data_IF_899801930487
#
_entry.id   IF_899801930487
#
_cell.length_a   1.000
_cell.length_b   1.000
_cell.length_c   1.000
_cell.angle_alpha   90.00
_cell.angle_beta   90.00
_cell.angle_gamma   90.00
#
_symmetry.space_group_name_H-M   'P 1'
#
loop_
_entity.id
_entity.type
_entity.pdbx_description
1 polymer ?
#
# COMPACT_ATOMS: atom_id res chain seq x y z
N UNK A 1 -24.35 2.01 6.81
CA UNK A 1 -25.21 1.27 6.99
C UNK A 1 -25.28 0.10 8.44
N UNK A 2 -25.13 0.20 9.50
CA UNK A 2 -24.12 -0.37 10.53
C UNK A 2 -25.16 -1.52 10.77
N UNK A 3 -24.19 -2.78 10.77
CA UNK A 3 -24.82 -4.29 11.24
C UNK A 3 -24.18 -4.79 12.27
N UNK A 4 -25.08 -4.74 13.37
CA UNK A 4 -24.24 -4.90 14.47
C UNK A 4 -24.35 -6.66 14.55
N UNK A 5 -23.62 -7.39 14.87
CA UNK A 5 -23.08 -8.75 15.21
C UNK A 5 -23.29 -9.61 16.16
N UNK A 6 -24.34 -10.14 16.53
CA UNK A 6 -24.82 -10.73 18.20
C UNK A 6 -23.86 -12.15 17.88
N UNK A 7 -22.65 -12.27 18.93
CA UNK A 7 -21.65 -13.42 18.71
C UNK A 7 -23.26 -14.84 19.38
N UNK A 8 -22.95 -15.74 18.81
CA UNK A 8 -23.72 -16.98 19.63
C UNK A 8 -22.27 -18.35 19.55
N UNK A 9 -21.66 -17.83 20.36
CA UNK A 9 -20.70 -19.19 20.88
C UNK A 9 -21.83 -20.63 21.29
N UNK A 10 -21.55 -21.61 20.02
CA UNK A 10 -21.73 -22.96 20.21
C UNK A 10 -21.08 -23.85 20.48
N UNK A 11 -20.61 -24.00 21.88
CA UNK A 11 -20.14 -25.20 22.18
C UNK A 11 -20.29 -26.52 21.50
N UNK A 12 -19.80 -27.47 21.04
CA UNK A 12 -19.60 -28.91 20.58
C UNK A 12 -18.99 -29.55 21.36
N UNK A 13 -19.14 -30.34 22.15
CA UNK A 13 -18.26 -31.31 23.48
C UNK A 13 -19.01 -32.84 22.74
N UNK A 14 -18.22 -33.48 22.08
CA UNK A 14 -18.10 -35.19 21.79
C UNK A 14 -16.84 -35.73 22.80
N UNK A 15 -17.04 -36.15 23.92
CA UNK A 15 -15.78 -36.94 24.15
C UNK A 15 -15.99 -38.42 23.17
N UNK A 16 -14.58 -39.11 23.57
CA UNK A 16 -14.38 -40.42 23.33
C UNK A 16 -15.32 -41.92 23.75
N UNK A 17 -15.41 -42.97 23.19
CA UNK A 17 -14.32 -44.09 23.41
C UNK A 17 -15.16 -45.56 22.77
N UNK A 18 -14.18 -46.46 22.89
CA UNK A 18 -14.09 -47.83 22.04
C UNK A 18 -13.74 -47.82 21.09
N UNK A 19 -12.98 -48.98 20.67
CA UNK A 19 -11.67 -49.64 21.12
C UNK A 19 -11.29 -51.19 19.94
N UNK A 20 -10.23 -51.49 20.09
CA UNK A 20 -9.94 -52.67 20.30
C UNK A 20 -9.47 -53.44 18.80
N UNK A 21 -8.39 -53.52 18.40
CA UNK A 21 -7.33 -55.07 18.38
C UNK A 21 -7.57 -55.51 17.03
N UNK A 22 -6.28 -55.58 15.61
CA UNK A 22 -6.10 -56.64 15.92
C UNK A 22 -5.05 -56.46 14.17
N UNK A 23 -3.72 -57.64 14.47
CA UNK A 23 -2.85 -57.36 13.83
C UNK A 23 -3.13 -58.41 12.31
N UNK A 24 -1.80 -57.86 10.97
CA UNK A 24 -1.24 -57.95 10.99
C UNK A 24 -0.44 -59.05 9.71
N UNK A 25 -0.13 -58.36 8.73
CA UNK A 25 0.98 -59.69 8.05
C UNK A 25 1.45 -58.36 6.40
N UNK A 26 2.59 -58.91 6.26
CA UNK A 26 3.84 -58.17 5.74
C UNK A 26 3.42 -59.06 4.21
N UNK A 27 4.29 -58.28 3.38
CA UNK A 27 4.95 -58.55 2.33
C UNK A 27 4.47 -58.33 1.09
N UNK A 28 4.92 -58.13 -0.41
CA UNK A 28 6.16 -57.94 -1.14
C UNK A 28 5.84 -56.53 -2.62
N UNK A 29 6.66 -56.35 -3.06
CA UNK A 29 7.31 -55.94 -4.47
C UNK A 29 6.14 -56.21 -5.52
N UNK A 30 6.08 -54.85 -6.24
CA UNK A 30 7.11 -55.04 -7.58
C UNK A 30 7.29 -53.28 -8.19
N UNK A 31 8.06 -53.36 -8.94
CA UNK A 31 8.12 -52.22 -9.86
C UNK A 31 7.82 -52.69 -11.00
N UNK A 32 7.06 -51.72 -12.03
CA UNK A 32 7.22 -51.72 -13.65
C UNK A 32 6.62 -50.71 -14.38
N UNK A 33 7.63 -50.20 -15.27
CA UNK A 33 7.50 -48.66 -16.04
C UNK A 33 6.38 -49.70 -17.18
N UNK A 34 5.99 -48.58 -18.23
CA UNK A 34 5.83 -48.58 -18.90
C UNK A 34 5.50 -47.51 -19.70
N UNK A 35 6.30 -46.89 -20.27
CA UNK A 35 6.02 -45.90 -21.92
C UNK A 35 4.86 -46.03 -22.89
N UNK A 36 4.53 -45.00 -23.68
CA UNK A 36 4.35 -44.92 -24.63
C UNK A 36 3.12 -45.41 -25.59
N UNK A 37 2.03 -44.55 -26.04
CA UNK A 37 1.98 -44.48 -27.40
C UNK A 37 1.64 -43.42 -28.21
N UNK A 38 2.56 -42.31 -29.17
CA UNK A 38 1.87 -41.81 -30.07
C UNK A 38 1.04 -42.01 -30.87
N UNK A 39 0.32 -40.83 -30.86
CA UNK A 39 0.35 -40.07 -32.85
C UNK A 39 -1.10 -39.50 -33.12
N UNK A 40 -0.75 -38.23 -33.65
CA UNK A 40 -1.36 -37.53 -35.44
C UNK A 40 -3.12 -37.84 -35.09
N UNK A 41 -4.04 -36.70 -35.00
CA UNK A 41 -4.42 -36.27 -36.67
C UNK A 41 -4.27 -34.51 -36.31
N UNK A 42 -3.75 -34.44 -37.60
CA UNK A 42 -4.32 -32.73 -38.42
C UNK A 42 -6.00 -33.00 -38.25
N UNK A 43 -6.75 -31.63 -38.68
CA UNK A 43 -6.82 -30.92 -40.23
C UNK A 43 -7.80 -30.03 -40.02
N UNK A 44 -7.44 -28.99 -40.61
CA UNK A 44 -8.38 -27.91 -41.03
C UNK A 44 -9.38 -27.95 -41.06
N UNK A 45 -10.32 -26.55 -40.72
CA UNK A 45 -11.38 -25.87 -41.28
C UNK A 45 -11.43 -24.80 -40.59
N UNK A 46 -11.17 -23.66 -42.20
CA UNK A 46 -11.63 -22.16 -41.95
C UNK A 46 -13.31 -22.01 -42.33
N UNK A 47 -13.92 -21.03 -41.75
CA UNK A 47 -15.02 -20.35 -42.55
C UNK A 47 -15.24 -19.11 -41.92
N UNK A 48 -14.78 -17.93 -42.61
CA UNK A 48 -14.87 -16.09 -42.72
C UNK A 48 -16.59 -16.26 -43.28
N UNK A 49 -17.06 -15.14 -42.72
CA UNK A 49 -18.01 -14.64 -43.09
C UNK A 49 -17.97 -13.07 -42.63
N UNK A 50 -17.82 -12.71 -43.68
CA UNK A 50 -18.30 -10.59 -43.78
C UNK A 50 -19.34 -10.29 -43.80
N UNK A 51 -19.60 -9.25 -43.27
CA UNK A 51 -19.89 -7.85 -43.79
C UNK A 51 -21.44 -7.99 -44.38
N UNK A 52 -23.07 -7.40 -43.97
CA UNK A 52 -22.66 -6.01 -44.50
C UNK A 52 -23.88 -5.07 -44.12
N UNK A 53 -24.12 -3.57 -43.50
CA UNK A 53 -24.28 -2.48 -44.08
C UNK A 53 -26.12 -2.15 -44.06
N UNK A 54 -26.78 -1.15 -43.27
CA UNK A 54 -26.28 0.14 -43.86
C UNK A 54 -27.25 1.23 -43.10
N UNK A 55 -26.65 2.42 -42.92
CA UNK A 55 -27.33 3.87 -42.57
C UNK A 55 -28.71 4.34 -42.95
N UNK A 56 -29.12 5.68 -42.06
CA UNK A 56 -30.11 6.08 -42.91
C UNK A 56 -31.55 6.39 -42.59
N UNK A 57 -32.14 7.37 -41.17
CA UNK A 57 -32.66 7.97 -42.10
C UNK A 57 -32.83 9.26 -40.52
N UNK A 58 -33.15 9.88 -41.47
CA UNK A 58 -33.00 11.93 -40.12
C UNK A 58 -33.99 12.36 -41.04
N UNK A 59 -34.48 12.77 -40.23
CA UNK A 59 -35.81 14.37 -39.64
C UNK A 59 -36.38 14.76 -38.92
N UNK A 60 -35.91 15.37 -37.82
CA UNK A 60 -36.80 17.24 -37.90
C UNK A 60 -37.56 17.28 -37.18
N UNK A 61 -38.37 17.55 -36.05
CA UNK A 61 -38.49 19.34 -35.85
C UNK A 61 -38.74 19.45 -34.41
N UNK A 62 -38.38 20.45 -33.61
CA UNK A 62 -39.36 21.87 -33.30
C UNK A 62 -40.01 21.16 -32.09
N UNK A 63 -39.96 22.64 -31.25
CA UNK A 63 -41.02 23.39 -30.63
C UNK A 63 -41.08 22.70 -28.89
N UNK A 64 -40.91 23.83 -27.64
CA UNK A 64 -40.78 25.37 -27.87
C UNK A 64 -40.68 25.51 -25.99
N UNK A 65 -39.87 26.68 -25.58
CA UNK A 65 -39.99 26.74 -24.03
C UNK A 65 -41.00 27.62 -23.67
N UNK A 66 -41.36 28.04 -22.51
CA UNK A 66 -41.63 29.19 -21.22
C UNK A 66 -42.01 28.55 -20.11
N UNK A 67 -40.96 28.80 -19.22
CA UNK A 67 -40.95 30.01 -18.57
C UNK A 67 -42.20 30.78 -17.45
N UNK A 68 -41.92 30.71 -16.26
CA UNK A 68 -42.63 31.89 -15.69
C UNK A 68 -43.87 31.61 -14.15
N UNK A 69 -42.80 32.25 -13.15
CA UNK A 69 -43.71 33.38 -12.07
C UNK A 69 -44.86 32.73 -10.87
N UNK A 70 -44.12 32.89 -9.75
CA UNK A 70 -43.75 33.98 -8.72
C UNK A 70 -45.22 34.23 -8.08
N UNK A 71 -45.26 34.77 -6.88
CA UNK A 71 -46.01 34.47 -5.59
C UNK A 71 -47.20 35.14 -4.87
N UNK A 72 -47.70 35.08 -4.06
CA UNK A 72 -48.20 36.05 -2.90
C UNK A 72 -48.16 35.55 -0.89
N UNK A 73 -47.95 37.13 -0.77
CA UNK A 73 -47.55 37.14 0.57
C UNK A 73 -48.84 37.27 1.57
N UNK A 74 -48.54 37.61 2.49
CA UNK A 74 -49.04 37.83 3.91
C UNK A 74 -50.48 38.03 4.68
N UNK A 75 -49.55 37.48 6.46
CA UNK A 75 -50.22 38.64 7.25
C UNK A 75 -49.75 38.39 8.99
N UNK A 76 -50.03 39.62 9.37
CA UNK A 76 -49.16 39.39 10.45
C UNK A 76 -50.31 39.44 11.71
N UNK A 77 -50.20 38.60 13.16
CA UNK A 77 -51.18 39.34 14.08
C UNK A 77 -50.41 38.41 15.80
N UNK A 78 -50.26 39.25 16.72
CA UNK A 78 -49.41 38.67 17.93
C UNK A 78 -50.01 38.67 19.01
N UNK A 79 -49.59 38.43 20.11
CA UNK A 79 -49.90 38.18 21.46
C UNK A 79 -50.83 37.59 22.27
N UNK A 80 -50.43 36.72 23.06
CA UNK A 80 -50.58 36.49 24.66
C UNK A 80 -50.10 35.28 25.18
N UNK A 81 -49.67 35.13 26.44
CA UNK A 81 -49.36 34.14 27.22
C UNK A 81 -50.31 33.54 27.57
N UNK A 82 -50.17 32.02 27.80
CA UNK A 82 -50.48 31.08 29.15
C UNK A 82 -49.44 30.15 29.82
N UNK A 83 -49.28 30.08 30.75
CA UNK A 83 -48.66 29.07 31.15
C UNK A 83 -49.26 27.70 31.48
N UNK A 84 -48.46 26.42 31.30
CA UNK A 84 -49.14 25.59 31.21
C UNK A 84 -47.48 24.43 31.50
N UNK A 85 -47.07 24.31 32.90
CA UNK A 85 -45.98 23.20 32.85
C UNK A 85 -46.69 22.06 32.31
N UNK A 86 -45.53 21.33 31.53
CA UNK A 86 -45.93 19.84 31.35
C UNK A 86 -44.54 19.31 30.99
N UNK A 87 -44.08 18.59 31.79
CA UNK A 87 -42.31 18.14 31.86
C UNK A 87 -42.34 16.78 30.97
N UNK A 88 -42.19 17.13 29.88
CA UNK A 88 -41.50 15.98 29.02
C UNK A 88 -39.84 15.52 29.38
N UNK A 89 -39.65 15.14 29.90
CA UNK A 89 -38.42 14.24 29.78
C UNK A 89 -37.54 13.75 28.52
N UNK A 90 -36.66 15.16 28.25
CA UNK A 90 -36.14 14.53 27.24
C UNK A 90 -35.31 12.93 26.93
N UNK A 91 -35.36 11.87 26.79
CA UNK A 91 -34.39 10.93 26.68
C UNK A 91 -34.29 10.87 25.11
N UNK A 92 -33.01 11.95 24.91
CA UNK A 92 -32.34 11.92 23.76
C UNK A 92 -30.55 11.70 24.34
N UNK A 93 -30.87 9.95 24.60
CA UNK A 93 -29.40 9.35 24.44
C UNK A 93 -29.38 8.93 23.66
N UNK A 94 -28.99 9.25 23.04
CA UNK A 94 -28.35 8.92 21.49
C UNK A 94 -27.13 7.86 22.02
N UNK A 95 -27.12 6.46 21.96
CA UNK A 95 -26.33 5.87 21.99
C UNK A 95 -24.96 6.06 21.23
N UNK A 96 -24.26 7.22 21.40
CA UNK A 96 -22.51 6.97 20.66
C UNK A 96 -21.97 5.69 21.39
N UNK A 97 -22.58 4.64 20.63
CA UNK A 97 -21.02 3.88 21.43
C UNK A 97 -19.92 4.29 21.50
N UNK A 98 -19.56 4.83 22.36
CA UNK A 98 -18.56 5.32 23.12
C UNK A 98 -17.01 4.03 22.83
N UNK A 99 -16.06 4.25 22.22
CA UNK A 99 -14.99 3.98 21.78
C UNK A 99 -14.66 2.84 22.93
N UNK A 100 -14.17 1.80 23.11
CA UNK A 100 -13.56 0.72 23.72
C UNK A 100 -12.65 1.62 24.64
N UNK A 101 -12.65 2.18 25.76
CA UNK A 101 -11.79 2.87 26.46
C UNK A 101 -10.68 1.72 26.89
N UNK A 102 -9.22 2.65 26.42
CA UNK A 102 -7.69 1.88 26.59
C UNK A 102 -7.24 1.66 27.89
N UNK A 103 -7.23 0.52 27.95
CA UNK A 103 -7.24 -0.68 29.31
C UNK A 103 -5.55 -1.20 29.22
N UNK A 104 -4.93 -0.65 28.56
CA UNK A 104 -3.28 -1.72 28.26
C UNK A 104 -2.14 -0.40 27.80
N UNK A 105 -1.16 -0.94 27.72
CA UNK A 105 -0.22 -0.26 26.27
C UNK A 105 -0.54 -1.57 25.09
N UNK A 106 -0.47 -0.15 23.50
CA UNK A 106 -0.25 -0.40 22.47
C UNK A 106 1.10 -0.50 22.05
N UNK A 107 1.43 -1.46 21.45
CA UNK A 107 3.24 -1.17 20.63
C UNK A 107 3.03 -1.51 19.22
N UNK A 108 3.80 -0.55 18.26
CA UNK A 108 3.13 -0.48 17.16
C UNK A 108 4.82 -0.43 16.37
N UNK A 109 4.99 -1.69 15.64
CA UNK A 109 6.46 -1.90 15.17
C UNK A 109 6.32 -1.70 13.56
N UNK A 110 7.53 -0.46 13.12
CA UNK A 110 7.58 -0.45 12.14
C UNK A 110 8.74 -1.52 11.94
N UNK A 111 8.79 -2.26 11.49
CA UNK A 111 9.88 -3.91 11.12
C UNK A 111 10.69 -3.30 9.85
N UNK A 112 11.80 -3.19 10.13
CA UNK A 112 12.89 -3.15 9.38
C UNK A 112 12.85 -4.64 8.18
N UNK A 113 12.37 -4.62 7.23
CA UNK A 113 12.36 -5.27 6.08
C UNK A 113 12.72 -5.38 5.05
N UNK A 114 13.57 -3.88 4.88
CA UNK A 114 14.47 -3.27 3.78
C UNK A 114 13.61 -2.45 2.81
N UNK A 115 13.79 -2.43 1.62
CA UNK A 115 12.78 -1.65 0.71
C UNK A 115 11.63 -2.35 0.53
N UNK A 116 10.85 -1.82 2.14
CA UNK A 116 9.17 -2.41 2.03
C UNK A 116 8.91 -1.86 2.97
N UNK A 117 7.43 -1.87 3.57
CA UNK A 117 6.37 -1.71 4.61
C UNK A 117 6.34 -3.02 5.04
N UNK A 118 6.28 -3.06 6.40
CA UNK A 118 5.57 -4.20 7.31
C UNK A 118 5.18 -3.42 9.17
N UNK A 119 3.99 -3.28 9.24
CA UNK A 119 3.98 -2.95 10.52
C UNK A 119 3.20 -3.75 11.59
N UNK A 120 3.53 -4.22 12.57
CA UNK A 120 3.00 -4.42 13.72
C UNK A 120 1.97 -4.00 14.79
N UNK A 121 0.93 -4.08 15.13
CA UNK A 121 0.28 -3.38 16.04
C UNK A 121 -0.32 -4.41 16.93
N UNK A 122 0.18 -4.65 18.64
CA UNK A 122 0.17 -5.35 19.59
C UNK A 122 -0.47 -4.50 20.79
N UNK A 123 -1.54 -4.77 20.88
CA UNK A 123 -2.33 -4.62 22.42
C UNK A 123 -3.11 -5.28 23.21
N UNK A 124 -3.39 -5.37 24.76
CA UNK A 124 -4.14 -6.34 25.52
C UNK A 124 -5.26 -5.85 25.65
N UNK A 125 -6.59 -6.48 25.71
CA UNK A 125 -7.84 -6.12 25.68
C UNK A 125 -9.01 -6.70 26.36
N UNK A 126 -9.81 -6.97 27.00
CA UNK A 126 -9.79 -7.37 28.33
C UNK A 126 -9.48 -8.83 28.54
N UNK A 127 -8.36 -9.11 28.57
CA UNK A 127 -7.14 -10.26 28.78
C UNK A 127 -6.74 -10.86 27.91
N UNK A 128 -7.52 -10.56 26.67
CA UNK A 128 -7.09 -11.10 25.40
C UNK A 128 -5.62 -10.41 24.57
N UNK A 129 -4.88 -10.91 23.95
CA UNK A 129 -3.70 -10.33 23.02
C UNK A 129 -4.01 -10.56 21.81
N UNK A 130 -4.30 -8.78 21.68
CA UNK A 130 -4.60 -8.49 19.67
C UNK A 130 -3.49 -8.39 19.01
N UNK A 131 -3.34 -8.36 17.69
CA UNK A 131 -2.68 -8.66 16.97
C UNK A 131 -3.21 -7.99 15.25
N UNK A 132 -2.70 -7.02 15.29
CA UNK A 132 -2.81 -6.31 13.13
C UNK A 132 -1.87 -6.14 12.92
N UNK A 133 -1.44 -6.41 11.64
CA UNK A 133 -0.67 -6.47 10.85
C UNK A 133 -0.69 -5.88 9.67
N UNK A 134 -0.34 -4.45 9.24
CA UNK A 134 -0.42 -4.03 8.13
C UNK A 134 0.99 -3.95 7.09
N UNK A 135 0.81 -4.81 5.92
CA UNK A 135 1.71 -4.80 5.28
C UNK A 135 2.59 -5.57 6.06
N UNK A 136 3.84 -6.93 4.60
CA UNK A 136 3.72 -7.98 5.36
C UNK A 136 5.36 -7.78 4.83
N UNK A 137 6.10 -6.57 4.14
CA UNK A 137 8.07 -7.34 3.57
C UNK A 137 7.12 -7.47 1.98
N UNK A 138 9.11 -7.57 1.33
CA UNK A 138 9.32 -8.01 0.54
C UNK A 138 9.05 -9.52 0.31
N UNK A 139 8.71 -10.04 -1.13
CA UNK A 139 8.35 -11.42 -1.36
C UNK A 139 9.56 -12.30 -1.57
N UNK A 140 10.69 -11.58 -1.40
CA UNK A 140 12.21 -12.21 -1.67
C UNK A 140 12.83 -12.45 -0.25
N UNK A 141 12.05 -11.74 0.77
CA UNK A 141 12.34 -11.83 2.12
C UNK A 141 11.69 -13.08 2.99
N UNK A 142 11.54 -12.52 4.13
CA UNK A 142 10.67 -13.77 5.68
C UNK A 142 11.44 -13.19 6.60
N UNK A 143 11.59 -11.46 6.67
CA UNK A 143 11.69 -11.13 8.09
C UNK A 143 11.07 -10.70 8.92
N UNK A 144 9.47 -10.41 7.74
CA UNK A 144 8.37 -9.71 8.79
C UNK A 144 7.97 -11.24 9.32
N UNK A 145 7.66 -12.23 9.09
CA UNK A 145 7.93 -13.78 9.60
C UNK A 145 8.64 -13.66 10.32
N UNK A 146 9.46 -13.83 10.25
CA UNK A 146 10.48 -13.95 11.74
C UNK A 146 10.24 -13.01 12.89
N UNK A 147 10.60 -11.75 12.56
CA UNK A 147 10.12 -11.27 13.30
C UNK A 147 8.72 -11.32 14.89
N UNK A 148 7.34 -11.80 13.57
CA UNK A 148 6.00 -12.32 14.32
C UNK A 148 6.44 -13.55 15.24
N UNK A 149 7.14 -14.31 14.68
CA UNK A 149 8.04 -15.77 15.33
C UNK A 149 8.68 -15.32 16.56
N UNK A 150 9.56 -14.51 16.56
CA UNK A 150 10.56 -13.36 17.83
C UNK A 150 9.39 -13.61 18.37
N UNK A 151 8.78 -12.83 17.91
CA UNK A 151 7.77 -11.72 19.13
C UNK A 151 6.79 -13.17 19.70
N UNK A 152 6.66 -13.91 19.02
CA UNK A 152 5.40 -15.13 19.55
C UNK A 152 4.16 -14.72 19.17
N UNK A 153 4.12 -14.41 18.05
CA UNK A 153 2.63 -14.13 17.67
C UNK A 153 2.26 -15.38 16.88
N UNK A 154 0.80 -15.63 17.72
CA UNK A 154 0.28 -17.23 16.85
C UNK A 154 -0.91 -16.42 16.43
N UNK A 155 -1.32 -15.58 17.13
CA UNK A 155 -2.56 -15.22 15.63
C UNK A 155 -2.76 -13.70 15.55
N UNK A 156 -3.18 -13.70 14.46
CA UNK A 156 -3.49 -11.95 13.97
C UNK A 156 -4.79 -11.65 13.53
N UNK A 157 -5.88 -11.07 14.61
CA UNK A 157 -6.61 -10.66 14.08
C UNK A 157 -6.96 -10.23 12.60
N UNK A 158 -6.23 -9.25 12.51
CA UNK A 158 -6.42 -8.97 10.84
C UNK A 158 -5.08 -8.87 9.86
N UNK A 159 -4.89 -9.01 9.28
CA UNK A 159 -3.42 -8.90 7.79
C UNK A 159 -3.86 -8.16 6.83
N UNK A 160 -3.28 -6.54 6.57
CA UNK A 160 -3.80 -5.91 5.81
C UNK A 160 -2.64 -6.00 4.91
N UNK A 161 -3.16 -5.76 3.28
CA UNK A 161 -2.20 -5.54 2.24
C UNK A 161 -2.58 -4.07 1.63
N UNK A 162 -2.04 -3.05 1.93
CA UNK A 162 -2.20 -1.50 1.70
C UNK A 162 -2.54 -1.65 0.10
N UNK A 163 -2.00 -2.45 -0.82
CA UNK A 163 -2.28 -2.64 -1.97
C UNK A 163 -1.37 -3.51 -2.94
N UNK A 164 -1.42 -4.18 -3.98
CA UNK A 164 -0.96 -5.85 -4.34
C UNK A 164 0.34 -5.80 -5.24
N UNK A 165 1.29 -4.46 -4.27
CA UNK A 165 2.60 -4.66 -4.79
C UNK A 165 3.92 -5.39 -4.17
N UNK A 166 4.84 -6.14 -4.42
CA UNK A 166 5.32 -7.21 -3.85
C UNK A 166 6.14 -7.07 -2.01
N UNK A 167 6.54 -5.58 -2.17
CA UNK A 167 7.08 -5.01 -1.37
C UNK A 167 6.29 -4.79 -0.15
N UNK A 168 4.82 -5.04 -0.14
CA UNK A 168 3.72 -4.51 0.52
C UNK A 168 3.31 -6.13 0.98
N UNK A 169 2.72 -7.22 0.42
CA UNK A 169 2.14 -8.03 0.03
C UNK A 169 3.07 -9.27 0.46
N UNK A 170 4.34 -9.34 0.06
CA UNK A 170 5.13 -10.15 -0.41
C UNK A 170 5.14 -11.16 0.15
N UNK A 171 4.83 -10.95 2.25
CA UNK A 171 5.43 -12.22 2.75
C UNK A 171 4.00 -13.00 3.26
N UNK A 172 2.77 -12.45 3.17
CA UNK A 172 1.44 -12.54 3.10
C UNK A 172 1.26 -14.43 2.80
N UNK A 173 1.57 -14.85 1.67
CA UNK A 173 1.60 -16.24 1.65
C UNK A 173 2.48 -16.49 2.57
N UNK A 174 3.81 -16.24 2.83
CA UNK A 174 4.52 -17.06 3.70
C UNK A 174 3.71 -17.14 5.80
N UNK A 175 3.00 -15.93 5.70
CA UNK A 175 2.58 -16.04 7.15
C UNK A 175 1.70 -16.71 7.12
N UNK A 176 0.44 -17.00 6.17
CA UNK A 176 -0.18 -17.71 5.85
C UNK A 176 -0.13 -19.07 6.12
N UNK A 177 1.11 -19.27 5.64
CA UNK A 177 1.40 -20.96 5.45
C UNK A 177 2.26 -21.42 6.43
N UNK A 178 2.58 -20.64 7.58
CA UNK A 178 3.25 -21.03 8.65
C UNK A 178 3.44 -21.23 9.91
N UNK A 179 1.46 -21.43 10.21
CA UNK A 179 0.85 -22.13 11.15
C UNK A 179 0.63 -20.32 12.16
N UNK A 180 0.74 -19.43 12.12
CA UNK A 180 0.09 -18.60 12.46
C UNK A 180 -1.31 -18.20 11.91
N UNK A 181 -2.47 -18.24 12.76
CA UNK A 181 -3.88 -17.75 12.55
C UNK A 181 -4.15 -16.87 12.22
N UNK A 182 -4.86 -16.45 11.10
CA UNK A 182 -5.44 -15.02 10.75
C UNK A 182 -6.77 -15.42 10.41
N UNK A 183 -7.44 -14.50 11.33
CA UNK A 183 -9.20 -14.66 11.72
C UNK A 183 -9.59 -13.48 10.18
N UNK A 184 -8.72 -12.23 9.81
CA UNK A 184 -9.18 -11.94 8.83
C UNK A 184 -7.79 -11.20 8.25
N UNK A 185 -8.33 -11.34 6.32
CA UNK A 185 -7.26 -10.63 5.65
C UNK A 185 -8.31 -9.79 4.78
N UNK A 186 -7.61 -8.49 4.81
CA UNK A 186 -7.67 -7.05 4.27
C UNK A 186 -7.17 -6.90 3.22
N UNK A 187 -7.80 -6.32 1.82
CA UNK A 187 -6.77 -5.68 0.94
C UNK A 187 -7.77 -4.52 0.00
N UNK A 188 -6.77 -3.46 -0.99
CA UNK A 188 -7.44 -2.65 -1.38
C UNK A 188 -8.57 -2.76 -2.11
N UNK A 189 -8.13 -4.44 -2.80
CA UNK A 189 -9.61 -4.72 -3.93
C UNK A 189 -9.26 -4.32 -5.32
N UNK A 190 -7.84 -3.95 -5.39
CA UNK A 190 -7.64 -4.13 -6.66
C UNK A 190 -6.81 -5.27 -7.22
N UNK A 191 -7.01 -5.62 -8.37
CA UNK A 191 -6.77 -6.86 -9.05
C UNK A 191 -5.23 -6.54 -9.89
N UNK A 192 -4.17 -7.77 -9.56
CA UNK A 192 -2.85 -7.71 -10.20
C UNK A 192 -2.89 -9.25 -10.74
N UNK A 193 -2.13 -9.10 -11.55
CA UNK A 193 -1.84 -10.63 -12.61
C UNK A 193 -0.55 -10.91 -11.87
N UNK A 194 0.40 -9.98 -11.18
CA UNK A 194 1.44 -11.08 -10.78
C UNK A 194 1.58 -12.07 -10.22
N UNK A 195 2.51 -13.00 -9.98
CA UNK A 195 2.98 -14.03 -9.36
C UNK A 195 2.62 -13.93 -8.16
N UNK A 196 3.10 -12.86 -7.19
CA UNK A 196 3.37 -12.74 -6.21
C UNK A 196 1.71 -12.68 -5.30
N UNK A 197 0.93 -12.03 -6.17
CA UNK A 197 -0.38 -11.92 -5.87
C UNK A 197 -1.57 -12.60 -5.51
N UNK A 198 -1.14 -13.49 -7.29
CA UNK A 198 -1.25 -14.82 -7.35
C UNK A 198 -1.60 -16.38 -6.21
N UNK A 199 -0.24 -15.94 -5.12
CA UNK A 199 0.11 -16.61 -4.22
C UNK A 199 -0.64 -16.09 -2.98
N UNK A 200 -0.52 -14.80 -2.98
CA UNK A 200 -1.53 -14.11 -1.76
C UNK A 200 -2.61 -14.90 -1.54
N UNK A 201 -3.76 -14.76 -2.77
CA UNK A 201 -4.64 -14.66 -2.73
C UNK A 201 -5.24 -16.19 -2.97
N UNK A 202 -4.54 -17.15 -3.48
CA UNK A 202 -4.32 -18.60 -3.31
C UNK A 202 -4.40 -19.10 -1.91
N UNK A 203 -3.26 -18.59 -1.02
CA UNK A 203 -3.02 -18.62 0.71
C UNK A 203 -4.41 -18.59 1.41
N UNK A 204 -4.74 -16.80 0.97
CA UNK A 204 -5.65 -16.50 1.72
C UNK A 204 -7.02 -17.46 1.33
N UNK A 205 -7.59 -17.80 0.62
CA UNK A 205 -8.08 -18.27 0.13
C UNK A 205 -8.49 -19.82 0.98
N UNK A 206 -7.24 -20.36 1.10
CA UNK A 206 -6.88 -21.94 1.79
C UNK A 206 -7.08 -21.25 3.32
N UNK A 207 -6.56 -20.40 3.92
CA UNK A 207 -6.43 -20.23 5.18
C UNK A 207 -7.02 -19.33 6.31
N UNK A 208 -7.49 -17.99 5.22
CA UNK A 208 -8.07 -17.00 6.07
C UNK A 208 -9.60 -17.34 6.23
N UNK A 209 -10.62 -17.13 7.19
CA UNK A 209 -12.20 -17.52 6.65
C UNK A 209 -12.81 -16.23 6.70
N UNK A 210 -12.24 -14.91 6.16
CA UNK A 210 -13.05 -14.07 6.45
C UNK A 210 -11.87 -12.97 5.27
N UNK A 211 -12.81 -12.34 3.91
CA UNK A 211 -11.98 -11.47 3.81
C UNK A 211 -12.87 -10.30 2.97
N UNK A 212 -12.14 -8.83 3.70
CA UNK A 212 -12.82 -7.75 3.06
C UNK A 212 -11.84 -6.64 2.17
N UNK A 213 -12.18 -5.67 1.51
CA UNK A 213 -12.20 -4.82 0.79
C UNK A 213 -12.94 -3.41 1.48
N UNK A 214 -12.28 -3.21 2.32
CA UNK A 214 -12.73 -1.81 3.21
C UNK A 214 -12.63 -0.78 2.06
N UNK A 215 -12.78 0.56 2.18
CA UNK A 215 -13.18 1.61 1.59
C UNK A 215 -13.47 2.82 2.66
N UNK A 216 -13.22 3.76 1.90
CA UNK A 216 -13.19 5.21 3.02
C UNK A 216 -14.69 5.52 3.56
N UNK A 217 -14.53 6.15 4.96
CA UNK A 217 -15.60 5.65 6.01
C UNK A 217 -16.30 4.66 6.37
N UNK A 218 -15.52 3.29 5.79
CA UNK A 218 -15.41 2.26 6.94
C UNK A 218 -14.65 2.68 8.18
N UNK A 219 -15.40 2.02 9.14
CA UNK A 219 -14.60 1.64 10.78
C UNK A 219 -15.22 0.68 11.43
N UNK A 220 -13.97 0.59 12.33
CA UNK A 220 -13.66 -1.07 12.46
C UNK A 220 -12.87 -1.27 14.00
N UNK A 221 -13.66 -1.83 14.98
CA UNK A 221 -12.82 -1.89 16.42
C UNK A 221 -12.18 -3.06 16.78
N UNK A 222 -10.74 -3.42 16.86
CA UNK A 222 -10.09 -4.50 17.08
C UNK A 222 -9.51 -4.44 18.51
N UNK A 223 -10.29 -4.84 19.72
CA UNK A 223 -10.12 -4.82 20.57
C UNK A 223 -10.34 -3.10 21.37
N UNK A 224 -9.29 -2.28 21.89
CA UNK A 224 -9.68 -0.62 21.81
C UNK A 224 -8.71 -0.32 20.85
N UNK A 225 -8.01 -0.76 19.73
CA UNK A 225 -7.65 -0.18 18.85
C UNK A 225 -8.54 -0.04 17.68
N UNK A 226 -9.00 1.85 17.42
CA UNK A 226 -10.22 1.80 16.67
C UNK A 226 -9.05 2.42 15.19
N UNK A 227 -9.67 1.47 14.06
CA UNK A 227 -9.43 1.77 12.43
C UNK A 227 -10.25 2.13 11.81
N UNK A 228 -10.17 3.45 11.19
CA UNK A 228 -10.66 4.19 10.12
C UNK A 228 -9.93 4.32 8.47
N UNK A 229 -10.59 3.91 7.72
CA UNK A 229 -10.29 3.50 6.39
C UNK A 229 -10.62 4.56 5.70
N UNK A 230 -9.76 5.40 5.71
CA UNK A 230 -9.58 7.01 4.41
C UNK A 230 -9.32 6.92 3.31
N UNK A 231 -8.63 6.11 2.56
CA UNK A 231 -8.88 5.86 1.07
C UNK A 231 -8.28 4.18 0.67
N UNK A 232 -9.09 3.68 -0.57
CA UNK A 232 -9.51 4.31 -1.45
C UNK A 232 -11.30 4.12 -1.15
N UNK A 233 -12.10 5.38 -1.53
CA UNK A 233 -13.44 5.49 -1.43
C UNK A 233 -14.16 4.56 -2.60
N UNK A 234 -13.77 4.77 -4.21
CA UNK A 234 -14.01 3.71 -4.79
C UNK A 234 -12.74 3.42 -5.71
N UNK A 235 -12.09 2.27 -6.18
CA UNK A 235 -11.11 1.83 -6.85
C UNK A 235 -10.73 2.85 -8.30
N UNK A 236 -9.45 3.18 -7.92
CA UNK A 236 -8.85 4.05 -9.09
C UNK A 236 -7.95 3.32 -10.50
N UNK A 237 -7.76 2.57 -10.35
CA UNK A 237 -7.31 1.94 -11.44
C UNK A 237 -5.66 1.66 -11.26
N UNK A 238 -5.47 2.65 -10.50
CA UNK A 238 -3.82 2.86 -10.34
C UNK A 238 -3.30 2.13 -9.04
N UNK A 239 -2.28 1.20 -9.06
CA UNK A 239 -2.31 0.21 -7.63
C UNK A 239 -1.73 1.15 -6.52
N UNK A 240 -1.06 2.27 -6.59
CA UNK A 240 -0.69 3.10 -5.84
C UNK A 240 -1.87 4.49 -5.13
N UNK A 241 -1.86 4.74 -5.93
CA UNK A 241 -3.45 5.56 -5.82
C UNK A 241 -4.56 4.70 -5.28
N UNK A 242 -4.45 3.21 -5.28
CA UNK A 242 -5.41 2.28 -4.64
C UNK A 242 -5.23 1.93 -3.51
N UNK A 243 -4.29 2.31 -2.88
CA UNK A 243 -3.95 2.52 -1.68
C UNK A 243 -4.63 2.11 -0.09
N UNK A 244 -4.91 1.29 0.30
CA UNK A 244 -5.86 1.25 2.16
C UNK A 244 -4.67 2.36 2.72
N UNK A 245 -5.43 3.53 2.84
CA UNK A 245 -5.05 4.81 3.94
C UNK A 245 -5.73 3.97 5.20
N UNK A 246 -5.07 4.10 6.25
CA UNK A 246 -5.58 4.00 7.15
C UNK A 246 -5.46 4.26 8.46
N UNK A 247 -6.26 5.46 9.24
CA UNK A 247 -5.93 5.84 10.51
C UNK A 247 -6.33 4.77 11.48
N UNK A 248 -5.16 4.70 12.49
CA UNK A 248 -5.14 3.86 13.81
C UNK A 248 -5.29 4.27 15.15
N UNK A 249 -6.48 4.90 15.47
CA UNK A 249 -6.45 5.11 17.09
C UNK A 249 -6.65 4.53 18.37
N UNK A 250 -5.87 4.50 19.12
CA UNK A 250 -5.60 4.41 20.44
C UNK A 250 -5.76 4.90 21.41
N UNK A 251 -7.05 5.54 22.18
CA UNK A 251 -7.35 6.69 23.16
C UNK A 251 -7.36 7.98 22.28
N UNK A 252 -6.21 8.69 22.92
CA UNK A 252 -5.86 10.20 22.40
C UNK A 252 -4.53 10.48 20.67
N UNK A 253 -4.05 9.24 20.82
CA UNK A 253 -2.94 8.64 20.39
C UNK A 253 -3.58 7.85 18.56
N UNK A 254 -3.19 8.96 17.78
CA UNK A 254 -3.67 8.21 16.25
C UNK A 254 -2.23 8.11 15.15
N UNK A 255 -2.10 7.26 14.62
CA UNK A 255 -0.89 6.59 13.21
C UNK A 255 -1.98 7.00 12.26
N UNK A 256 -1.24 7.39 11.19
CA UNK A 256 -1.84 7.38 9.91
C UNK A 256 -0.73 6.12 8.97
N UNK A 257 -0.92 5.17 8.30
CA UNK A 257 -0.26 4.40 7.18
C UNK A 257 -1.40 4.70 6.34
N UNK A 258 -0.42 5.07 4.70
CA UNK A 258 -0.45 5.45 3.83
C UNK A 258 -0.23 4.09 2.69
N UNK A 259 0.36 3.31 3.25
CA UNK A 259 0.52 2.44 1.90
C UNK A 259 1.81 3.67 1.33
N UNK A 260 1.62 2.82 -0.06
CA UNK A 260 1.93 4.12 -1.48
C UNK A 260 1.29 4.90 -2.27
N UNK A 261 0.33 5.58 -1.62
CA UNK A 261 -0.83 6.78 -1.81
C UNK A 261 -0.33 7.87 -2.46
N UNK A 262 -0.33 8.15 -3.61
CA UNK A 262 0.40 8.95 -4.45
C UNK A 262 -0.20 10.68 -4.20
N UNK A 263 0.27 11.87 -4.68
CA UNK A 263 -0.04 13.42 -4.63
C UNK A 263 -1.77 13.19 -4.77
N UNK A 264 -2.12 12.07 -6.13
CA UNK A 264 -3.75 12.14 -6.69
C UNK A 264 -4.30 11.75 -5.44
N UNK A 265 -3.87 10.61 -4.94
CA UNK A 265 -4.98 9.99 -3.81
C UNK A 265 -5.00 10.80 -2.59
N UNK A 266 -3.47 11.42 -1.81
CA UNK A 266 -3.58 12.37 -1.02
C UNK A 266 -4.19 13.40 -1.19
N UNK A 267 -4.42 14.55 -2.50
CA UNK A 267 -5.35 15.62 -2.84
C UNK A 267 -6.97 14.73 -2.96
N UNK A 268 -7.32 13.81 -2.92
CA UNK A 268 -8.36 12.93 -2.81
C UNK A 268 -8.91 12.94 -1.58
N UNK A 269 -8.22 12.42 -0.50
CA UNK A 269 -8.52 12.95 0.79
C UNK A 269 -8.84 13.82 1.53
N UNK A 270 -7.91 15.00 1.30
CA UNK A 270 -8.21 16.26 1.76
C UNK A 270 -9.54 16.95 0.71
N UNK A 271 -9.66 16.81 -0.37
CA UNK A 271 -11.15 17.12 -1.41
C UNK A 271 -12.07 16.73 -0.84
N UNK A 272 -12.37 15.67 -0.10
CA UNK A 272 -13.03 15.00 0.34
C UNK A 272 -13.50 15.28 1.77
N UNK A 273 -12.50 15.87 2.60
CA UNK A 273 -12.32 16.60 3.85
C UNK A 273 -12.54 15.66 4.81
N UNK A 274 -11.34 14.34 4.56
CA UNK A 274 -11.38 13.14 5.43
C UNK A 274 -10.60 13.58 6.40
N UNK A 275 -10.91 13.35 7.94
CA UNK A 275 -9.47 13.68 9.03
C UNK A 275 -8.75 13.03 9.04
N UNK A 276 -7.42 13.51 8.48
CA UNK A 276 -6.23 12.77 8.06
C UNK A 276 -5.00 13.16 9.55
N UNK A 277 -5.66 13.70 10.21
CA UNK A 277 -5.37 14.38 11.43
C UNK A 277 -4.24 13.73 12.09
N UNK A 278 -2.90 12.84 12.72
CA UNK A 278 -2.49 11.95 13.57
C UNK A 278 -1.36 12.52 13.83
N UNK A 279 -1.18 12.13 15.32
CA UNK A 279 0.42 12.14 15.73
C UNK A 279 1.76 11.37 15.34
N UNK A 280 1.03 10.57 14.31
CA UNK A 280 2.36 9.64 13.72
C UNK A 280 1.98 9.53 12.20
N UNK A 281 2.64 9.88 11.42
CA UNK A 281 2.99 9.47 10.07
C UNK A 281 3.64 8.57 9.18
N UNK A 282 3.25 7.25 8.96
CA UNK A 282 3.82 6.82 7.99
C UNK A 282 4.54 7.88 6.65
N UNK A 283 5.73 7.51 6.38
CA UNK A 283 5.34 8.71 4.73
C UNK A 283 4.39 7.33 3.67
N UNK A 284 4.55 8.25 2.93
CA UNK A 284 3.50 7.50 1.62
C UNK A 284 5.14 6.88 0.34
N UNK A 285 5.00 5.69 0.19
CA UNK A 285 5.80 5.23 -1.30
C UNK A 285 7.12 5.69 -0.47
N UNK A 286 7.73 4.84 0.52
CA UNK A 286 8.74 4.67 1.30
C UNK A 286 9.31 5.99 0.87
N UNK A 287 8.56 7.37 0.93
CA UNK A 287 9.12 8.60 0.75
C UNK A 287 9.53 8.66 -0.47
N UNK A 288 8.61 8.26 -1.35
CA UNK A 288 8.88 8.64 -2.78
C UNK A 288 8.22 10.65 -2.77
N UNK A 289 9.08 10.93 -3.99
CA UNK A 289 8.93 12.93 -3.91
C UNK A 289 7.15 12.85 -4.66
N UNK A 290 6.54 11.44 -5.18
CA UNK A 290 5.13 11.53 -5.88
C UNK A 290 4.57 11.49 -4.57
N UNK A 291 4.38 11.27 -3.15
CA UNK A 291 3.97 11.47 -1.67
C UNK A 291 4.48 12.58 -0.97
N UNK A 292 3.77 12.31 0.20
CA UNK A 292 3.64 13.09 1.40
C UNK A 292 3.85 14.48 0.95
N UNK A 293 2.70 14.87 0.20
CA UNK A 293 2.88 16.38 -0.34
C UNK A 293 2.45 17.03 0.46
N UNK A 294 3.63 18.47 0.22
CA UNK A 294 3.28 19.73 1.59
C UNK A 294 1.71 19.41 2.13
N UNK A 295 0.81 20.05 1.44
CA UNK A 295 -0.37 20.15 2.04
C UNK A 295 -0.94 19.16 2.76
N UNK A 296 -0.47 17.92 1.97
CA UNK A 296 -0.92 16.79 3.00
C UNK A 296 -0.48 16.59 4.15
N UNK A 297 0.61 17.05 4.44
CA UNK A 297 1.30 16.93 5.90
C UNK A 297 1.35 17.79 6.71
N UNK A 298 1.10 18.81 6.00
CA UNK A 298 0.38 20.09 6.91
C UNK A 298 -1.22 19.55 7.14
N UNK A 299 -2.16 19.22 7.00
CA UNK A 299 -3.23 18.58 7.12
C UNK A 299 -3.59 17.28 7.97
N UNK A 300 -1.99 16.48 7.90
CA UNK A 300 -1.83 15.74 8.69
C UNK A 300 -1.33 16.30 9.94
N UNK A 301 -0.69 17.08 10.34
CA UNK A 301 -0.22 17.76 11.25
C UNK A 301 0.48 17.12 12.43
N UNK A 302 1.77 15.85 11.90
CA UNK A 302 2.45 15.11 12.78
C UNK A 302 3.17 15.93 14.13
N UNK A 303 3.49 15.66 15.03
CA UNK A 303 4.59 15.31 15.48
C UNK A 303 5.50 14.49 15.58
N UNK A 304 5.66 13.08 14.73
CA UNK A 304 6.49 12.01 14.51
C UNK A 304 6.16 11.95 13.05
N UNK A 305 7.27 11.54 12.38
CA UNK A 305 7.38 10.92 11.11
C UNK A 305 8.13 9.24 11.08
N UNK A 306 7.46 8.44 10.64
CA UNK A 306 8.49 7.73 10.52
C UNK A 306 8.59 7.02 8.80
N UNK A 307 9.75 6.71 8.04
CA UNK A 307 9.45 5.93 6.93
C UNK A 307 10.84 4.69 6.95
N UNK A 308 9.70 3.85 6.35
CA UNK A 308 10.61 2.41 6.14
C UNK A 308 11.30 2.45 4.34
N UNK A 309 12.48 1.86 4.43
CA UNK A 309 13.35 2.43 3.18
C UNK A 309 14.55 1.00 3.68
N UNK A 310 15.42 0.59 3.12
CA UNK A 310 16.76 -0.61 2.25
C UNK A 310 17.75 0.62 2.63
N UNK A 311 18.28 0.25 3.58
CA UNK A 311 19.73 0.67 3.09
C UNK A 311 20.73 0.95 1.44
N UNK A 312 20.83 2.15 1.11
CA UNK A 312 21.45 1.64 -0.68
C UNK A 312 20.42 1.08 -1.44
N UNK A 313 19.18 1.33 -1.82
CA UNK A 313 18.06 0.87 -2.11
C UNK A 313 18.09 1.73 -3.77
N UNK A 314 17.46 0.95 -5.31
CA UNK A 314 18.22 1.80 -6.03
C UNK A 314 17.14 2.61 -6.68
N UNK A 315 15.84 2.73 -5.99
CA UNK A 315 14.81 3.60 -5.93
C UNK A 315 15.26 5.19 -5.58
N UNK A 316 16.59 5.38 -4.63
CA UNK A 316 16.92 6.75 -4.01
C UNK A 316 15.35 6.72 -3.38
N UNK A 317 14.91 6.35 -2.24
CA UNK A 317 13.83 6.35 -1.52
C UNK A 317 14.38 6.47 -0.22
N UNK A 318 14.79 7.22 1.15
CA UNK A 318 13.43 8.30 0.67
C UNK A 318 14.11 9.00 -0.21
N UNK A 319 13.43 10.16 -1.08
CA UNK A 319 13.83 11.39 -1.82
C UNK A 319 14.34 12.08 -0.91
N UNK A 320 15.78 13.24 -1.26
CA UNK A 320 16.00 13.96 -0.08
C UNK A 320 14.79 14.88 -0.04
N UNK A 321 14.01 15.80 -1.26
CA UNK A 321 12.68 16.60 -1.27
C UNK A 321 12.05 16.02 -0.26
N UNK A 322 11.59 15.26 -0.11
CA UNK A 322 10.56 14.41 1.16
C UNK A 322 11.40 14.70 2.59
N UNK A 323 12.54 14.34 2.60
CA UNK A 323 13.24 14.09 4.16
C UNK A 323 13.34 15.66 4.40
N UNK A 324 13.69 16.75 3.22
CA UNK A 324 13.72 18.19 3.57
C UNK A 324 12.19 18.78 3.95
N UNK A 325 11.24 18.34 3.30
CA UNK A 325 9.92 18.76 3.76
C UNK A 325 9.52 18.42 5.24
N UNK A 326 9.70 17.55 5.77
CA UNK A 326 9.58 16.72 7.05
C UNK A 326 10.76 17.53 7.96
N UNK A 327 11.76 17.87 7.61
CA UNK A 327 12.54 18.76 8.36
C UNK A 327 12.01 20.15 8.47
N UNK A 328 11.87 20.97 7.39
CA UNK A 328 11.26 22.22 7.42
C UNK A 328 9.74 22.45 8.31
N UNK A 329 9.03 21.08 8.18
CA UNK A 329 8.07 21.08 8.64
C UNK A 329 8.13 20.61 10.43
N UNK A 330 9.75 20.60 11.26
CA UNK A 330 10.02 20.39 12.29
C UNK A 330 9.07 19.19 13.05
N UNK A 331 8.90 18.09 12.21
CA UNK A 331 8.41 16.79 12.69
C UNK A 331 9.86 15.63 13.18
N UNK A 332 9.69 15.11 14.16
CA UNK A 332 11.01 14.10 14.62
C UNK A 332 11.15 12.93 13.38
N UNK A 333 11.81 13.02 12.70
CA UNK A 333 12.31 12.01 11.57
C UNK A 333 13.08 10.47 12.22
N UNK A 334 11.96 9.19 12.06
CA UNK A 334 12.92 8.23 12.38
C UNK A 334 12.82 7.04 10.68
N UNK A 335 14.18 6.46 10.50
CA UNK A 335 14.01 5.48 8.98
C UNK A 335 14.63 4.53 9.05
N UNK A 336 13.94 3.53 9.41
CA UNK A 336 14.38 2.09 9.18
C UNK A 336 15.40 1.59 8.66
N UNK A 337 16.64 2.23 7.54
CA UNK A 337 17.53 2.04 7.26
C UNK A 337 18.79 2.70 7.73
N UNK A 338 18.32 3.44 9.21
CA UNK A 338 19.14 4.15 9.44
C UNK A 338 19.15 3.73 11.20
N UNK A 339 17.50 3.58 11.89
CA UNK A 339 17.37 2.91 13.10
C UNK A 339 16.81 1.39 13.29
N UNK A 340 17.13 0.89 12.40
CA UNK A 340 16.31 -0.73 12.19
C UNK A 340 14.55 -0.53 12.50
N UNK A 341 14.34 -1.69 13.52
CA UNK A 341 12.83 -1.43 13.18
C UNK A 341 12.39 -0.39 14.76
N UNK A 342 11.56 0.41 14.54
CA UNK A 342 11.51 1.44 15.33
C UNK A 342 9.80 0.59 15.97
N UNK A 343 10.08 1.31 17.04
CA UNK A 343 8.77 0.67 18.11
C UNK A 343 8.36 1.99 19.23
N UNK A 344 7.10 2.21 18.63
CA UNK A 344 6.14 3.18 19.57
C UNK A 344 5.42 2.26 20.46
N UNK A 345 5.44 3.21 21.52
CA UNK A 345 4.26 2.30 22.66
C UNK A 345 3.40 3.17 23.62
N UNK A 346 2.01 3.04 23.33
CA UNK A 346 1.14 4.21 23.77
C UNK A 346 0.55 3.74 25.37
N UNK A 347 0.33 4.55 25.81
CA UNK A 347 -1.04 3.81 26.89
C UNK A 347 -2.32 4.43 26.55
N UNK A 348 -2.69 5.39 25.45
CA UNK A 348 -3.26 6.16 24.99
C UNK A 348 -4.00 7.24 25.61
N UNK A 349 -2.81 7.86 26.39
CA UNK A 349 -2.87 9.49 26.16
C UNK A 349 -1.58 10.19 25.83
N UNK A 350 -0.61 8.95 26.15
CA UNK A 350 0.97 9.50 25.25
C UNK A 350 1.73 8.60 24.77
N UNK A 351 2.54 9.24 24.01
CA UNK A 351 3.48 7.72 23.27
C UNK A 351 4.96 8.21 23.76
N UNK A 352 5.38 6.55 23.57
CA UNK A 352 7.14 7.26 23.54
C UNK A 352 7.47 6.05 22.53
N UNK A 353 9.05 6.60 21.40
CA UNK A 353 9.77 6.11 20.53
C UNK A 353 10.65 5.35 20.92
N UNK A 354 10.88 3.70 20.45
CA UNK A 354 12.76 3.16 21.05
C UNK A 354 12.83 2.71 19.27
N UNK A 355 14.33 2.80 19.32
CA UNK A 355 14.63 2.45 17.96
C UNK A 355 15.80 1.12 18.47
N UNK A 356 15.73 0.30 17.50
CA UNK A 356 16.79 -0.99 17.54
C UNK A 356 18.21 -0.26 17.78
N UNK A 357 18.64 0.42 16.79
CA UNK A 357 19.99 1.66 16.80
C UNK A 357 20.11 2.64 16.62
N UNK A 358 21.00 3.29 17.15
CA UNK A 358 21.03 4.83 16.71
C UNK A 358 21.46 5.09 15.30
N UNK A 359 20.77 6.19 15.03
CA UNK A 359 21.26 6.80 14.00
C UNK A 359 19.95 7.86 13.52
N UNK A 360 20.96 8.71 12.60
CA UNK A 360 19.99 10.40 12.01
C UNK A 360 19.75 9.91 10.67
N UNK A 361 18.30 9.69 9.92
CA UNK A 361 18.52 10.35 9.13
C UNK A 361 19.07 11.40 8.31
N UNK A 362 19.91 11.04 6.89
CA UNK A 362 20.71 12.28 6.29
C UNK A 362 19.87 12.97 5.35
N UNK A 363 19.18 13.83 6.07
CA UNK A 363 18.70 15.07 5.67
C UNK A 363 19.36 15.97 4.87
N UNK A 364 19.15 15.99 2.95
CA UNK A 364 20.29 17.06 2.39
C UNK A 364 20.49 18.61 3.41
N UNK A 365 21.21 19.36 3.58
CA UNK A 365 21.46 20.68 3.78
C UNK A 365 20.74 21.02 2.58
N UNK A 366 19.26 22.08 2.97
CA UNK A 366 18.92 23.00 2.12
C UNK A 366 19.71 24.07 1.62
N UNK A 367 21.04 23.55 0.73
CA UNK A 367 21.52 24.52 -0.04
C UNK A 367 20.85 25.22 -1.04
N UNK A 368 19.60 26.00 -0.61
CA UNK A 368 19.12 27.67 -0.76
C UNK A 368 20.07 28.56 -1.34
N UNK A 369 21.43 28.34 -0.90
CA UNK A 369 22.30 29.02 -1.74
C UNK A 369 23.46 28.23 -2.81
N UNK A 370 23.30 27.53 -2.86
CA UNK A 370 24.43 26.87 -3.83
C UNK A 370 23.78 26.86 -5.36
N UNK A 371 22.37 27.60 -5.71
CA UNK A 371 21.77 28.01 -6.72
C UNK A 371 22.05 29.12 -7.11
N UNK A 372 22.00 30.15 -6.21
CA UNK A 372 22.76 31.29 -6.94
C UNK A 372 24.51 31.37 -7.02
N UNK A 373 25.27 30.42 -6.89
CA UNK A 373 26.41 29.93 -7.09
C UNK A 373 27.41 29.35 -8.25
N UNK A 374 26.30 28.62 -9.08
CA UNK A 374 26.68 28.00 -10.36
C UNK A 374 26.83 28.89 -11.80
N UNK A 375 26.53 29.79 -11.35
CA UNK A 375 26.39 31.53 -12.42
C UNK A 375 27.79 31.93 -12.61
N UNK A 376 29.01 31.44 -11.45
CA UNK A 376 29.88 32.71 -12.09
C UNK A 376 30.86 31.63 -11.42
N UNK A 377 31.29 30.51 -12.23
CA UNK A 377 32.93 29.51 -12.03
C UNK A 377 33.33 29.20 -13.79
N UNK A 378 32.92 29.71 -14.74
CA UNK A 378 33.55 29.25 -15.88
C UNK A 378 34.99 30.09 -15.61
N UNK A 379 35.62 30.18 -14.73
CA UNK A 379 37.43 30.52 -15.57
C UNK A 379 38.30 29.82 -14.43
N UNK A 380 38.80 28.40 -14.69
CA UNK A 380 40.26 28.39 -14.46
C UNK A 380 40.38 27.07 -13.16
N UNK A 381 40.36 26.48 -13.27
CA UNK A 381 41.37 25.37 -13.56
C UNK A 381 41.03 23.83 -13.97
N UNK A 382 42.19 23.34 -14.68
CA UNK A 382 42.10 22.01 -14.49
C UNK A 382 42.99 21.23 -13.88
N UNK A 383 42.19 19.69 -13.63
CA UNK A 383 43.00 18.18 -12.82
C UNK A 383 42.60 18.64 -11.91
N UNK A 384 42.13 17.21 -11.47
CA UNK A 384 41.73 15.67 -11.84
C UNK A 384 41.30 14.91 -10.64
N UNK A 385 40.54 14.15 -10.47
CA UNK A 385 40.12 12.98 -9.76
C UNK A 385 38.41 12.32 -10.09
N UNK A 386 38.28 11.76 -11.06
CA UNK A 386 37.67 10.72 -11.31
C UNK A 386 36.47 9.69 -11.02
N UNK A 387 35.96 10.58 -12.45
CA UNK A 387 34.57 9.67 -12.60
C UNK A 387 34.24 7.96 -13.46
N UNK A 388 33.81 7.13 -12.58
CA UNK A 388 33.98 6.30 -13.48
C UNK A 388 33.19 6.14 -14.54
N UNK A 389 33.67 7.10 -15.55
CA UNK A 389 33.08 6.65 -16.66
C UNK A 389 33.78 5.65 -17.35
N UNK A 390 33.27 4.85 -17.83
CA UNK A 390 33.78 3.51 -18.56
C UNK A 390 34.35 4.94 -20.53
N UNK A 391 35.41 4.40 -20.88
CA UNK A 391 35.13 5.36 -21.71
C UNK A 391 34.05 5.33 -23.45
N UNK A 392 34.03 6.05 -24.11
CA UNK A 392 33.09 6.48 -25.26
C UNK A 392 31.77 6.28 -25.28
N UNK A 393 31.49 7.33 -24.66
CA UNK A 393 29.86 7.89 -25.12
C UNK A 393 28.99 6.62 -25.03
N UNK A 394 28.68 5.75 -24.11
CA UNK A 394 27.58 4.76 -24.50
C UNK A 394 27.16 4.74 -22.86
N UNK A 395 26.05 4.79 -22.66
CA UNK A 395 24.66 4.43 -21.80
C UNK A 395 24.98 2.49 -21.30
N UNK A 396 25.32 2.23 -20.23
CA UNK A 396 25.42 0.74 -20.41
C UNK A 396 24.03 0.66 -19.65
N UNK A 397 22.99 0.13 -20.23
CA UNK A 397 21.54 -0.08 -19.96
C UNK A 397 21.58 -1.75 -18.89
N UNK A 398 22.35 -2.28 -18.28
CA UNK A 398 22.85 -2.93 -17.08
C UNK A 398 23.21 -1.97 -15.56
N UNK A 399 23.52 -1.01 -15.77
CA UNK A 399 24.33 -0.25 -14.74
C UNK A 399 23.74 1.14 -14.67
N UNK A 400 23.89 2.05 -15.66
CA UNK A 400 22.78 3.19 -15.55
C UNK A 400 21.84 3.70 -14.64
N UNK A 401 21.70 4.84 -14.21
CA UNK A 401 21.14 5.53 -13.12
C UNK A 401 19.97 5.84 -13.96
N UNK A 402 18.20 5.91 -13.66
CA UNK A 402 17.22 6.16 -14.20
C UNK A 402 17.62 7.37 -15.56
N UNK A 403 17.84 8.53 -14.30
CA UNK A 403 17.99 9.83 -15.58
C UNK A 403 19.39 9.74 -16.70
N UNK A 404 20.13 8.55 -16.51
CA UNK A 404 20.80 8.32 -17.66
C UNK A 404 20.41 7.81 -18.44
N UNK A 405 19.67 6.26 -18.09
CA UNK A 405 19.01 6.02 -19.35
C UNK A 405 17.80 6.94 -19.94
N UNK A 406 17.29 7.83 -19.45
CA UNK A 406 16.23 9.05 -20.03
C UNK A 406 17.28 9.58 -20.83
N UNK A 407 17.79 10.14 -21.38
CA UNK A 407 19.07 10.49 -21.80
C UNK A 407 18.88 9.07 -23.73
N UNK A 408 18.57 7.71 -23.23
CA UNK A 408 18.47 7.57 -24.81
C UNK A 408 17.21 7.75 -25.47
N UNK A 409 17.16 7.68 -26.77
CA UNK A 409 15.77 7.89 -27.51
C UNK A 409 15.19 7.11 -27.11
N UNK A 410 13.48 7.71 -27.06
CA UNK A 410 12.18 6.57 -27.09
C UNK A 410 12.12 6.27 -25.68
N UNK A 411 13.51 6.45 -24.83
CA UNK A 411 13.16 6.20 -23.04
C UNK A 411 12.76 7.00 -22.60
N UNK A 412 11.95 7.39 -21.57
CA UNK A 412 11.28 8.32 -20.56
C UNK A 412 11.37 7.60 -19.09
N UNK A 413 11.25 8.60 -18.50
CA UNK A 413 10.98 8.06 -16.73
C UNK A 413 10.28 6.53 -16.99
N UNK A 414 9.28 6.38 -17.13
CA UNK A 414 8.38 5.06 -16.73
C UNK A 414 8.96 3.85 -17.49
N UNK A 415 9.64 3.86 -18.96
CA UNK A 415 10.51 2.90 -19.37
C UNK A 415 11.87 2.75 -18.86
N UNK A 416 12.46 3.71 -18.48
CA UNK A 416 13.88 3.77 -17.38
C UNK A 416 13.67 3.17 -16.13
N UNK A 417 12.65 2.93 -15.40
CA UNK A 417 12.44 2.47 -14.37
C UNK A 417 11.97 0.64 -14.79
N UNK A 418 11.35 0.42 -16.25
CA UNK A 418 11.19 -0.85 -16.45
C UNK A 418 12.16 -1.14 -16.81
N UNK A 419 13.42 -0.83 -17.24
CA UNK A 419 14.67 -1.36 -17.88
C UNK A 419 15.46 -1.45 -16.34
N UNK A 420 15.37 -0.84 -15.39
CA UNK A 420 16.01 -1.11 -14.50
C UNK A 420 15.38 -2.47 -13.71
N UNK A 421 14.29 -2.87 -13.59
CA UNK A 421 13.50 -3.70 -13.26
C UNK A 421 14.08 -5.07 -13.57
N UNK A 422 13.86 -5.10 -15.16
CA UNK A 422 14.11 -6.50 -16.09
C UNK A 422 15.64 -6.60 -15.70
N UNK A 423 16.57 -5.49 -15.46
CA UNK A 423 17.64 -6.46 -15.70
C UNK A 423 17.97 -7.69 -15.29
N UNK A 424 19.49 -8.19 -15.40
CA UNK A 424 20.13 -8.32 -16.71
C UNK A 424 19.84 -8.07 -18.19
N UNK A 425 20.18 -7.49 -18.80
CA UNK A 425 19.69 -8.00 -20.58
C UNK A 425 21.17 -8.21 -21.07
N UNK A 426 21.26 -9.19 -21.91
CA UNK A 426 22.59 -9.65 -22.50
C UNK A 426 22.82 -9.15 -24.15
N UNK A 427 21.87 -8.22 -24.21
CA UNK A 427 21.79 -7.54 -26.05
C UNK A 427 21.12 -6.20 -25.62
N UNK A 428 21.04 -5.52 -26.31
CA UNK A 428 20.21 -4.25 -26.67
C UNK A 428 18.96 -5.03 -27.50
N UNK A 429 19.25 -6.41 -28.45
CA UNK A 429 18.06 -6.70 -28.25
C UNK A 429 16.80 -7.28 -27.72
N UNK A 430 17.26 -7.38 -26.15
CA UNK A 430 16.39 -7.74 -25.03
C UNK A 430 15.98 -6.61 -24.67
N UNK A 431 15.95 -5.42 -25.14
CA UNK A 431 14.69 -4.49 -24.99
C UNK A 431 13.35 -4.47 -25.59
N UNK A 432 13.48 -4.78 -26.37
CA UNK A 432 11.95 -5.80 -26.85
C UNK A 432 11.18 -6.29 -25.64
N UNK A 433 11.68 -6.68 -24.55
CA UNK A 433 10.85 -7.21 -23.75
C UNK A 433 9.96 -6.02 -22.56
N UNK A 434 10.49 -4.90 -22.96
CA UNK A 434 9.97 -3.99 -22.37
C UNK A 434 9.14 -2.75 -23.53
N UNK A 435 7.60 -2.63 -22.25
CA UNK A 435 6.70 -2.20 -22.98
C UNK A 435 6.74 -1.19 -23.98
N UNK A 436 6.25 -0.79 -24.73
CA UNK A 436 6.54 0.06 -26.20
C UNK A 436 7.99 -0.10 -26.42
N UNK A 437 8.87 -0.90 -26.47
CA UNK A 437 10.21 -0.92 -27.49
C UNK A 437 10.07 -1.91 -28.31
N UNK A 438 8.86 -1.83 -29.25
CA UNK A 438 9.28 -2.40 -30.16
C UNK A 438 10.05 -2.56 -31.46
N UNK A 439 10.42 -3.47 -32.32
CA UNK A 439 11.56 -3.14 -33.02
C UNK A 439 11.94 -1.92 -34.07
N UNK A 440 10.76 -0.78 -34.44
CA UNK A 440 10.76 0.43 -34.69
C UNK A 440 11.93 1.33 -33.58
N UNK A 441 11.34 1.41 -32.75
CA UNK A 441 11.93 2.44 -31.83
C UNK A 441 13.85 1.10 -31.43
N UNK A 442 13.18 0.47 -30.84
CA UNK A 442 14.73 -0.52 -30.77
C UNK A 442 16.01 -0.18 -32.08
N UNK A 443 15.05 0.04 -33.47
CA UNK A 443 15.91 0.60 -34.28
C UNK A 443 16.70 2.09 -34.04
N UNK A 444 15.81 2.87 -34.06
CA UNK A 444 15.95 4.01 -33.57
C UNK A 444 17.07 4.14 -32.21
N UNK A 445 17.07 3.56 -31.34
CA UNK A 445 18.02 3.24 -29.97
C UNK A 445 19.42 2.90 -30.79
N UNK A 446 19.24 1.70 -31.56
CA UNK A 446 20.56 1.03 -32.33
C UNK A 446 21.47 2.33 -32.91
N UNK A 447 20.66 3.15 -33.87
CA UNK A 447 21.02 4.19 -34.51
C UNK A 447 21.80 5.16 -33.89
N UNK A 448 21.11 5.58 -32.83
CA UNK A 448 21.43 6.69 -31.68
C UNK A 448 23.09 6.64 -31.36
N UNK A 449 23.17 4.72 -31.02
CA UNK A 449 24.47 4.60 -30.88
C UNK A 449 24.82 5.13 -29.31
N UNK A 450 24.11 5.95 -28.93
CA UNK A 450 23.86 6.26 -27.26
C UNK A 450 24.12 5.06 -26.46
N UNK A 451 23.52 3.50 -26.25
CA UNK A 451 22.96 2.52 -25.66
C UNK A 451 24.33 1.19 -25.73
N UNK A 452 24.50 0.66 -24.79
CA UNK A 452 25.26 -0.46 -24.89
C UNK A 452 24.68 -1.57 -23.98
N UNK A 453 25.57 -2.69 -24.13
CA UNK A 453 25.68 -4.06 -23.03
C UNK A 453 27.13 -4.25 -23.25
N UNK A 454 27.58 -3.78 -22.17
CA UNK A 454 29.28 -4.79 -22.34
C UNK A 454 29.71 -5.75 -22.21
#
# INVERSE_FOLDING_TARGET
>A
MVRSWIFYSAILLMLAACGTEQQGVEETNNAAEAENDSTNMEEEAEADLSEESAAENNDSETNDASEENEPEENEQAAEEEDAAENTAEDNSAGNEELAAEPHGELSVHFIDVGQADATLFSHEYEGDMYHVLFDTGNWNRSDALHYLQDKQVEELQVMIGSHPHADHIGQMDKILESGIAVEEAWMSGDEATSDTFMRVMDAIERHVPVYEEPRAGDSFDIGALEIDVLHPAELTGDLHDGSLTMQFTYGDVSILLTGDAEDSAEQMMLDRGEDVKSDILQLGHHGSDTSTTQPFLEAVDPETVVYSAGENNSYGHPHAEVLQRVEDYEADLYGTDVNGTIVVTTDGETYNLETEQDGDPDVPANDEAAEEQEADEQQASNEEDEDTQAPDGCININEASSEALEEIVHIGPARAAELIEKRPFSSLEDMERIDGIAAGRLADIKEEGTACVP
#
